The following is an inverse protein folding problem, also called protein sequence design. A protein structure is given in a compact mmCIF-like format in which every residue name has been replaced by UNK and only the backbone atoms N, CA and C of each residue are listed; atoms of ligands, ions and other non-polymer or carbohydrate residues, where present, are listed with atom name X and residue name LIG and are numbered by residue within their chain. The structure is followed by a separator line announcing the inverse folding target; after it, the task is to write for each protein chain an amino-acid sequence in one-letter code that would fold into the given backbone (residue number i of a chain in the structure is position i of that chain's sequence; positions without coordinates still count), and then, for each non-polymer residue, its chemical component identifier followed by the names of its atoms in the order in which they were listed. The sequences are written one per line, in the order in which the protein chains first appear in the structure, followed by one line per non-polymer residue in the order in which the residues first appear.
data_IF_562597332744
#
_entry.id   IF_562597332744
#
_cell.length_a   1.000
_cell.length_b   1.000
_cell.length_c   1.000
_cell.angle_alpha   90.00
_cell.angle_beta   90.00
_cell.angle_gamma   90.00
#
_symmetry.space_group_name_H-M   'P 1'
#
loop_
_entity.id
_entity.type
_entity.pdbx_description
1 polymer ?
#
# COMPACT_ATOMS: atom_id res chain seq x y z
N UNK A 1 28.90 -21.89 -12.22
CA UNK A 1 29.75 -20.94 -11.01
C UNK A 1 31.10 -21.69 -12.21
N UNK A 2 32.32 -20.87 -11.74
CA UNK A 2 33.34 -20.76 -12.29
C UNK A 2 34.72 -20.71 -11.23
N UNK A 3 35.43 -21.34 -11.30
CA UNK A 3 36.66 -21.49 -10.47
C UNK A 3 37.86 -21.38 -11.80
N UNK A 4 38.19 -19.57 -11.40
CA UNK A 4 39.98 -19.43 -12.09
C UNK A 4 40.85 -19.14 -11.40
N UNK A 5 41.88 -19.52 -11.66
CA UNK A 5 42.99 -19.23 -11.40
C UNK A 5 43.45 -17.65 -11.42
N UNK A 6 43.63 -17.31 -10.01
CA UNK A 6 44.18 -15.74 -9.32
C UNK A 6 45.66 -15.44 -9.56
N UNK A 7 46.11 -16.09 -9.01
CA UNK A 7 47.63 -16.24 -8.93
C UNK A 7 48.26 -17.46 -8.57
N UNK A 8 49.75 -17.91 -8.58
CA UNK A 8 50.02 -19.17 -8.11
C UNK A 8 48.93 -19.56 -7.35
N UNK A 9 48.80 -18.85 -6.02
CA UNK A 9 49.05 -19.97 -4.88
C UNK A 9 46.75 -19.78 -4.20
N UNK A 10 46.22 -18.77 -5.01
CA UNK A 10 44.92 -18.02 -5.01
C UNK A 10 43.78 -18.79 -6.68
N UNK A 11 43.06 -19.25 -6.20
CA UNK A 11 41.21 -18.81 -7.04
C UNK A 11 40.72 -18.19 -6.68
N UNK A 12 40.20 -17.57 -7.90
CA UNK A 12 38.57 -16.95 -7.54
C UNK A 12 37.25 -17.87 -8.06
N UNK A 13 36.86 -17.88 -6.96
CA UNK A 13 35.16 -18.34 -7.25
C UNK A 13 34.54 -17.56 -8.00
N UNK A 14 33.68 -17.56 -8.93
CA UNK A 14 32.87 -16.85 -9.58
C UNK A 14 31.41 -17.97 -9.49
N UNK A 15 30.28 -16.93 -8.98
CA UNK A 15 29.14 -17.50 -9.37
C UNK A 15 28.42 -16.70 -10.20
N UNK A 16 28.09 -17.40 -11.45
CA UNK A 16 27.09 -16.29 -12.63
C UNK A 16 25.74 -17.06 -13.19
N UNK A 17 25.24 -16.22 -13.70
CA UNK A 17 23.51 -16.73 -13.83
C UNK A 17 22.40 -16.02 -12.89
N UNK A 18 21.19 -16.30 -12.59
CA UNK A 18 20.26 -15.95 -11.86
C UNK A 18 19.62 -16.61 -11.57
N UNK A 19 19.28 -17.07 -9.51
CA UNK A 19 18.12 -18.23 -9.71
C UNK A 19 16.91 -17.96 -9.63
N UNK A 20 16.22 -18.88 -9.96
CA UNK A 20 14.56 -18.72 -10.52
C UNK A 20 13.87 -18.28 -9.23
N UNK A 21 14.45 -18.61 -7.79
CA UNK A 21 13.32 -18.45 -6.74
C UNK A 21 14.49 -17.64 -5.57
N UNK A 22 14.50 -16.38 -5.95
CA UNK A 22 15.40 -15.65 -5.29
C UNK A 22 14.43 -14.55 -3.99
N UNK A 23 13.18 -14.82 -4.20
CA UNK A 23 12.89 -14.49 -2.94
C UNK A 23 12.11 -15.38 -1.70
N UNK A 24 12.79 -14.99 -0.52
CA UNK A 24 12.10 -15.56 0.19
C UNK A 24 10.96 -15.37 0.64
N UNK A 25 10.05 -16.57 1.01
CA UNK A 25 8.40 -16.71 1.28
C UNK A 25 8.11 -16.85 2.50
N UNK A 26 7.91 -16.28 3.82
CA UNK A 26 7.27 -16.47 4.46
C UNK A 26 7.29 -17.78 4.93
N UNK A 27 7.65 -18.68 5.76
CA UNK A 27 7.50 -19.94 5.60
C UNK A 27 7.84 -20.80 4.48
N UNK A 28 8.20 -20.17 3.63
CA UNK A 28 9.00 -21.14 2.05
C UNK A 28 10.49 -20.96 2.15
N UNK A 29 10.91 -22.06 1.62
CA UNK A 29 12.06 -21.87 1.19
C UNK A 29 12.47 -21.15 -0.53
N UNK A 30 13.60 -20.27 0.16
CA UNK A 30 14.05 -19.58 -1.14
C UNK A 30 15.54 -20.56 -1.83
N UNK A 31 16.20 -20.21 -2.31
CA UNK A 31 17.10 -21.29 -3.69
C UNK A 31 18.19 -20.73 -2.92
N UNK A 32 18.28 -19.83 -1.57
CA UNK A 32 19.20 -19.87 -0.39
C UNK A 32 20.33 -21.21 -0.03
N UNK A 33 21.63 -21.68 0.38
CA UNK A 33 21.96 -22.93 0.09
C UNK A 33 23.47 -22.37 1.43
N UNK A 34 23.13 -23.27 2.24
CA UNK A 34 24.32 -22.94 3.14
C UNK A 34 25.71 -23.88 3.43
N UNK A 35 25.68 -24.52 1.90
CA UNK A 35 26.45 -25.82 2.02
C UNK A 35 27.63 -26.32 0.21
N UNK A 36 26.97 -25.04 -0.20
CA UNK A 36 27.84 -24.76 -1.66
C UNK A 36 29.05 -25.53 -1.55
N UNK A 37 29.78 -26.76 -2.09
CA UNK A 37 30.55 -27.63 -1.99
C UNK A 37 31.86 -26.90 -3.10
N UNK A 38 32.87 -27.00 -2.81
CA UNK A 38 34.15 -27.14 -3.91
C UNK A 38 35.54 -27.99 -3.56
N UNK A 39 35.25 -29.01 -4.03
CA UNK A 39 36.62 -29.96 -3.67
C UNK A 39 37.58 -29.76 -4.98
N UNK A 40 39.07 -29.45 -4.46
CA UNK A 40 40.09 -29.16 -5.45
C UNK A 40 40.67 -30.96 -5.82
N UNK A 41 40.83 -30.96 -7.13
CA UNK A 41 41.41 -32.31 -7.67
C UNK A 41 43.11 -32.33 -7.59
N UNK A 42 43.66 -33.66 -7.49
CA UNK A 42 44.94 -33.25 -7.62
C UNK A 42 45.32 -32.14 -9.46
N UNK A 43 44.52 -32.98 -10.19
CA UNK A 43 45.16 -31.91 -11.60
C UNK A 43 44.73 -30.34 -11.29
N UNK A 44 44.40 -29.51 -10.23
CA UNK A 44 44.07 -28.54 -10.08
C UNK A 44 45.51 -27.72 -9.74
N UNK A 45 46.50 -28.62 -9.71
CA UNK A 45 47.66 -28.24 -9.31
C UNK A 45 48.87 -28.26 -9.89
N UNK A 46 50.23 -27.57 -9.98
CA UNK A 46 50.97 -28.25 -11.00
C UNK A 46 52.05 -29.17 -10.41
N UNK A 47 52.32 -30.43 -11.39
CA UNK A 47 52.55 -31.37 -10.99
C UNK A 47 51.97 -32.64 -10.68
N UNK A 48 50.28 -32.20 -10.35
CA UNK A 48 49.41 -33.11 -9.73
C UNK A 48 49.37 -34.05 -8.90
N UNK A 49 50.05 -33.47 -7.41
CA UNK A 49 50.58 -33.98 -5.97
C UNK A 49 49.45 -34.80 -5.61
N UNK A 50 49.17 -35.97 -4.94
CA UNK A 50 48.07 -36.37 -4.53
C UNK A 50 47.88 -35.75 -3.33
N UNK A 51 46.91 -34.95 -3.22
CA UNK A 51 46.01 -34.58 -2.54
C UNK A 51 44.59 -35.17 -1.62
N UNK A 52 44.27 -36.60 -2.25
CA UNK A 52 43.32 -37.02 -1.59
C UNK A 52 42.81 -36.96 -0.31
N UNK A 53 43.94 -37.14 0.68
CA UNK A 53 44.15 -36.78 1.89
C UNK A 53 43.69 -35.87 2.86
N UNK A 54 43.79 -35.01 2.18
CA UNK A 54 43.63 -33.63 2.52
C UNK A 54 42.58 -33.12 2.82
N UNK A 55 41.93 -33.00 4.24
CA UNK A 55 40.87 -32.19 4.62
C UNK A 55 40.19 -31.30 4.36
N UNK A 56 41.41 -30.56 4.03
CA UNK A 56 40.94 -28.99 3.77
C UNK A 56 41.41 -28.36 2.09
N UNK A 57 41.23 -29.69 1.55
CA UNK A 57 40.86 -29.84 -0.23
C UNK A 57 39.50 -29.81 -0.97
N UNK A 58 38.48 -29.37 0.47
CA UNK A 58 37.39 -29.04 -0.01
C UNK A 58 36.69 -27.67 1.75
N UNK A 59 36.22 -27.05 0.82
CA UNK A 59 35.55 -26.03 1.62
C UNK A 59 33.42 -26.42 1.03
N UNK A 60 32.91 -26.60 2.03
CA UNK A 60 31.59 -27.08 2.35
C UNK A 60 30.53 -26.19 2.81
N UNK A 61 31.09 -24.91 2.90
CA UNK A 61 30.66 -24.06 3.71
C UNK A 61 30.16 -22.72 3.28
N UNK A 62 30.04 -22.66 2.04
CA UNK A 62 29.82 -21.33 1.01
C UNK A 62 28.58 -21.54 1.15
N UNK A 63 28.08 -20.20 1.91
CA UNK A 63 26.84 -19.93 1.73
C UNK A 63 26.32 -18.99 0.46
N UNK A 64 25.58 -19.05 -0.33
CA UNK A 64 24.66 -18.47 -0.62
C UNK A 64 23.44 -17.60 -0.35
N UNK A 65 22.93 -16.41 0.26
CA UNK A 65 21.93 -16.24 1.14
C UNK A 65 20.86 -14.87 0.52
N UNK A 66 20.02 -15.60 -0.30
CA UNK A 66 18.84 -14.38 -0.74
C UNK A 66 18.20 -13.60 0.21
N UNK A 67 18.28 -12.15 0.47
CA UNK A 67 17.56 -11.56 1.16
C UNK A 67 16.36 -11.14 0.36
N UNK A 68 14.75 -11.09 0.88
CA UNK A 68 13.88 -11.28 0.60
C UNK A 68 13.29 -9.89 1.98
N UNK A 69 13.53 -8.80 0.63
CA UNK A 69 12.59 -7.00 1.05
C UNK A 69 10.70 -6.92 0.36
N UNK A 70 10.06 -7.77 1.15
CA UNK A 70 8.60 -7.69 0.97
C UNK A 70 8.27 -6.32 0.49
N UNK A 71 7.28 -5.88 -0.32
CA UNK A 71 6.33 -4.91 -0.53
C UNK A 71 5.94 -4.31 0.42
N UNK A 72 5.67 -2.85 0.72
CA UNK A 72 5.27 -2.53 1.95
C UNK A 72 3.80 -1.62 1.26
N UNK A 73 2.80 -1.27 2.05
CA UNK A 73 1.60 -0.37 1.69
C UNK A 73 1.55 0.76 2.63
N UNK A 74 0.96 2.01 1.98
CA UNK A 74 0.51 2.97 2.80
C UNK A 74 -0.36 3.60 1.91
N UNK A 75 -1.50 4.09 3.56
CA UNK A 75 -2.65 4.31 3.03
C UNK A 75 -3.35 5.80 3.02
N UNK A 76 -3.49 6.75 2.36
CA UNK A 76 -4.05 8.00 2.66
C UNK A 76 -5.53 8.24 2.36
N UNK A 77 -6.20 8.54 3.31
CA UNK A 77 -7.71 9.53 2.58
C UNK A 77 -7.25 10.40 1.46
N UNK A 78 -7.85 10.21 0.92
CA UNK A 78 -8.05 11.47 -0.33
C UNK A 78 -9.30 12.39 -0.64
N UNK A 79 -9.40 13.51 0.02
CA UNK A 79 -10.54 14.63 -0.28
C UNK A 79 -10.56 14.98 -1.75
N UNK A 80 -11.56 14.88 -2.07
CA UNK A 80 -12.33 15.74 -3.59
C UNK A 80 -11.42 17.37 -3.31
N UNK A 81 -10.78 17.89 -4.05
CA UNK A 81 -10.29 18.91 -4.40
C UNK A 81 -11.40 19.84 -4.09
N UNK A 82 -12.35 19.47 -4.10
CA UNK A 82 -14.11 20.77 -3.49
C UNK A 82 -13.89 20.40 -2.02
N UNK A 83 -13.46 19.97 -1.17
CA UNK A 83 -13.58 19.79 0.18
C UNK A 83 -12.19 20.29 0.56
N UNK A 84 -11.14 20.24 0.06
CA UNK A 84 -10.11 20.50 0.27
C UNK A 84 -9.98 22.01 0.43
N UNK A 85 -10.55 22.89 -0.49
CA UNK A 85 -11.20 24.24 -0.22
C UNK A 85 -11.56 24.85 0.94
N UNK A 86 -12.53 23.71 1.71
CA UNK A 86 -12.74 24.53 2.52
C UNK A 86 -12.19 24.65 3.44
N UNK A 87 -11.36 25.67 4.73
CA UNK A 87 -10.15 25.75 5.15
C UNK A 87 -10.88 25.22 7.10
N UNK A 88 -11.72 24.81 6.92
CA UNK A 88 -12.21 24.38 8.35
C UNK A 88 -12.47 22.79 8.71
N UNK A 89 -12.10 22.15 7.91
CA UNK A 89 -11.76 20.66 8.74
C UNK A 89 -10.61 20.35 8.94
N UNK A 90 -10.27 20.24 10.09
CA UNK A 90 -8.91 19.80 10.71
C UNK A 90 -9.38 18.20 11.28
N UNK A 91 -10.33 17.93 11.04
CA UNK A 91 -10.77 16.28 10.77
C UNK A 91 -11.43 15.74 10.28
N UNK A 92 -10.63 14.80 9.65
CA UNK A 92 -11.73 13.94 8.50
C UNK A 92 -13.26 13.48 8.85
N UNK A 93 -14.35 13.97 8.88
CA UNK A 93 -15.46 13.73 9.52
C UNK A 93 -16.32 12.82 8.86
N UNK A 94 -15.92 11.91 7.91
CA UNK A 94 -16.69 10.56 7.09
C UNK A 94 -17.30 11.40 5.72
N UNK A 95 -17.26 10.37 4.61
CA UNK A 95 -18.34 10.91 3.20
C UNK A 95 -19.57 11.42 3.55
N UNK A 96 -20.01 12.42 3.04
CA UNK A 96 -21.34 12.31 2.98
C UNK A 96 -21.93 11.27 1.84
N UNK A 97 -23.33 10.87 2.32
CA UNK A 97 -23.91 10.12 1.33
C UNK A 97 -24.92 10.98 0.42
N UNK A 98 -25.36 10.75 -0.67
CA UNK A 98 -26.55 11.20 -0.95
C UNK A 98 -27.83 10.75 -0.73
N UNK A 99 -28.41 11.27 -0.52
CA UNK A 99 -30.05 11.22 0.17
C UNK A 99 -30.42 9.86 0.39
N UNK A 100 -30.35 8.83 -0.50
CA UNK A 100 -30.79 7.60 -1.10
C UNK A 100 -29.36 6.45 -0.54
N UNK A 101 -28.73 6.84 0.39
CA UNK A 101 -27.23 5.80 0.48
C UNK A 101 -25.90 5.74 -0.18
N UNK A 102 -26.29 6.35 -1.17
CA UNK A 102 -25.08 6.35 -1.91
C UNK A 102 -23.92 7.16 -1.83
N UNK A 103 -22.36 6.79 -1.37
CA UNK A 103 -21.64 7.24 -1.43
C UNK A 103 -21.23 8.16 -2.72
N UNK A 104 -20.89 9.79 -2.56
CA UNK A 104 -20.10 10.19 -3.41
C UNK A 104 -19.13 9.67 -4.10
N UNK A 105 -19.21 9.79 -5.38
CA UNK A 105 -18.60 9.36 -6.62
C UNK A 105 -16.85 9.08 -6.32
N UNK A 106 -16.21 9.32 -5.87
CA UNK A 106 -14.73 9.79 -5.39
C UNK A 106 -14.21 8.64 -4.97
N UNK A 107 -12.60 8.59 -5.38
CA UNK A 107 -11.38 7.82 -4.96
C UNK A 107 -10.87 8.16 -3.11
N UNK A 108 -11.42 7.32 -3.06
CA UNK A 108 -11.69 7.97 -1.14
C UNK A 108 -9.84 7.56 -0.12
N UNK A 109 -10.07 6.49 -0.63
CA UNK A 109 -8.07 5.50 -0.52
C UNK A 109 -7.58 5.25 -1.54
N UNK A 110 -6.11 6.34 -0.92
CA UNK A 110 -5.47 6.08 -2.09
C UNK A 110 -4.51 4.92 -1.20
N UNK A 111 -3.77 3.81 -2.49
CA UNK A 111 -2.67 3.32 -1.57
C UNK A 111 -1.68 3.26 -2.68
N UNK A 112 -0.84 3.30 -1.59
CA UNK A 112 0.83 2.88 -2.05
C UNK A 112 1.79 2.19 -2.22
N UNK A 113 2.69 1.59 -3.38
CA UNK A 113 3.21 0.49 -2.78
C UNK A 113 4.97 0.84 -2.92
N UNK A 114 6.00 0.56 -1.88
CA UNK A 114 7.01 0.67 -1.95
C UNK A 114 8.01 -0.87 -2.20
N UNK A 115 8.68 -0.71 -3.45
CA UNK A 115 9.68 -2.12 -3.50
C UNK A 115 8.68 -3.12 -4.04
N UNK A 116 7.74 -2.45 -4.91
CA UNK A 116 7.02 -3.09 -5.76
C UNK A 116 6.15 -2.38 -6.78
N UNK A 117 5.09 -2.80 -7.74
CA UNK A 117 4.21 -2.11 -8.29
C UNK A 117 3.31 -2.90 -8.86
N UNK A 118 1.84 -2.45 -8.42
CA UNK A 118 0.35 -2.92 -8.78
C UNK A 118 0.17 -3.53 -10.22
N UNK A 119 -0.08 -4.61 -10.34
CA UNK A 119 -1.10 -5.11 -12.09
C UNK A 119 -1.86 -4.04 -12.53
N UNK A 120 -1.13 -4.41 -13.81
CA UNK A 120 -2.71 -3.22 -15.25
C UNK A 120 -3.78 -3.79 -14.90
N UNK A 121 -4.73 -2.77 -14.66
CA UNK A 121 -6.05 -2.64 -14.85
C UNK A 121 -6.75 -2.71 -13.78
N UNK A 122 -8.20 -3.17 -13.81
CA UNK A 122 -8.82 -3.30 -12.66
C UNK A 122 -8.86 -4.34 -11.40
N UNK A 123 -8.57 -3.71 -10.27
CA UNK A 123 -8.29 -5.26 -9.17
C UNK A 123 -9.61 -5.63 -9.33
N UNK A 124 -9.79 -6.88 -9.41
CA UNK A 124 -11.00 -7.69 -9.22
C UNK A 124 -10.56 -8.26 -7.51
N UNK A 125 -11.95 -8.03 -7.14
CA UNK A 125 -12.56 -8.60 -5.59
C UNK A 125 -12.22 -10.16 -5.62
N UNK A 126 -12.00 -10.59 -4.30
CA UNK A 126 -11.28 -11.93 -4.06
C UNK A 126 -10.07 -12.66 -4.84
N UNK A 127 -9.77 -11.85 -5.80
CA UNK A 127 -8.31 -12.12 -6.53
C UNK A 127 -7.04 -11.52 -6.40
N UNK A 128 -7.20 -9.60 -6.20
CA UNK A 128 -6.37 -9.34 -5.86
C UNK A 128 -6.52 -8.72 -4.51
N UNK A 129 -7.89 -8.61 -3.96
CA UNK A 129 -7.93 -7.61 -2.25
C UNK A 129 -9.58 -8.22 -2.17
N UNK A 130 -9.47 -8.42 -0.49
CA UNK A 130 -10.28 -8.81 -0.19
C UNK A 130 -11.26 -7.67 0.71
N UNK A 131 -12.76 -7.50 0.67
CA UNK A 131 -13.21 -6.85 1.81
C UNK A 131 -13.98 -7.34 2.97
N UNK A 132 -13.89 -6.46 4.11
CA UNK A 132 -15.04 -7.34 5.29
C UNK A 132 -15.72 -6.19 5.76
N UNK A 133 -16.98 -6.43 6.16
CA UNK A 133 -18.00 -5.40 6.86
C UNK A 133 -17.83 -4.15 6.13
N UNK A 134 -18.16 -4.33 4.98
CA UNK A 134 -18.85 -3.52 3.75
C UNK A 134 -20.30 -3.48 4.04
N UNK A 135 -20.94 -2.19 4.11
CA UNK A 135 -22.18 -2.27 4.13
C UNK A 135 -23.37 -2.70 3.31
N UNK A 136 -23.82 -3.47 3.67
CA UNK A 136 -25.08 -3.87 2.18
C UNK A 136 -25.33 -2.90 1.08
N UNK A 137 -25.40 -3.68 0.14
CA UNK A 137 -26.03 -2.60 -1.18
C UNK A 137 -24.74 -1.67 -1.38
N UNK A 138 -23.57 -1.56 -0.62
CA UNK A 138 -22.63 -0.85 -1.10
C UNK A 138 -21.34 -2.22 -1.69
N UNK A 139 -21.15 -1.85 -2.42
CA UNK A 139 -20.08 -2.88 -3.90
C UNK A 139 -18.52 -2.18 -3.62
N UNK A 140 -17.20 -2.82 -3.39
CA UNK A 140 -15.90 -2.23 -3.23
C UNK A 140 -15.14 -2.53 -5.03
N UNK A 141 -14.82 -1.18 -5.25
CA UNK A 141 -13.97 -1.19 -6.36
C UNK A 141 -12.58 -0.45 -5.88
N UNK A 142 -11.66 -1.35 -6.69
CA UNK A 142 -9.73 -0.66 -6.41
C UNK A 142 -9.61 -0.87 -7.98
N UNK A 143 -9.58 0.15 -8.30
CA UNK A 143 -9.04 0.92 -9.33
C UNK A 143 -7.10 1.33 -9.54
N UNK A 144 -6.71 0.85 -10.73
CA UNK A 144 -5.53 1.48 -10.74
C UNK A 144 -5.21 2.61 -11.52
N UNK A 145 -4.66 4.34 -11.20
CA UNK A 145 -4.62 5.19 -11.44
C UNK A 145 -2.70 5.36 -11.42
N UNK A 146 -2.15 5.38 -12.31
CA UNK A 146 -0.49 5.10 -12.34
C UNK A 146 0.11 4.32 -11.85
N UNK A 147 0.66 5.01 -10.74
CA UNK A 147 1.39 4.31 -9.84
C UNK A 147 0.47 3.60 -8.17
N UNK A 148 -0.44 3.96 -8.30
CA UNK A 148 -1.10 4.05 -7.24
C UNK A 148 -2.46 3.03 -7.54
N UNK A 149 -3.06 2.59 -6.36
CA UNK A 149 -4.74 2.39 -6.14
C UNK A 149 -5.70 3.18 -5.69
N UNK A 150 -6.49 3.14 -6.42
CA UNK A 150 -7.84 4.07 -5.34
C UNK A 150 -9.04 2.74 -5.03
N UNK A 151 -9.42 2.95 -3.46
CA UNK A 151 -10.37 2.16 -3.25
C UNK A 151 -11.50 3.50 -3.21
N UNK A 152 -12.75 2.95 -4.34
CA UNK A 152 -13.57 3.44 -4.23
C UNK A 152 -15.44 2.53 -3.95
N UNK A 153 -16.37 2.79 -3.41
CA UNK A 153 -17.97 2.16 -3.28
C UNK A 153 -19.10 2.17 -4.80
N UNK A 154 -19.42 1.40 -5.18
CA UNK A 154 -20.37 1.77 -6.00
C UNK A 154 -21.16 0.84 -5.27
N UNK A 155 -22.72 1.76 -6.16
CA UNK A 155 -24.44 1.21 -5.28
C UNK A 155 -25.06 1.80 -4.47
N UNK A 156 -25.69 1.76 -3.21
CA UNK A 156 -26.39 2.10 -2.21
C UNK A 156 -26.13 1.26 -1.11
N UNK A 157 -25.93 1.76 0.09
CA UNK A 157 -25.95 1.15 1.51
C UNK A 157 -27.80 0.96 1.81
N UNK A 158 -28.15 -0.14 2.00
CA UNK A 158 -29.58 -0.51 2.24
C UNK A 158 -29.82 -0.02 3.53
N UNK A 159 -29.65 0.41 4.76
CA UNK A 159 -29.41 0.81 5.28
C UNK A 159 -28.55 2.28 5.91
N UNK A 160 -28.96 3.61 6.10
CA UNK A 160 -28.03 4.51 6.02
C UNK A 160 -28.36 5.44 7.03
N UNK A 161 -28.85 5.26 8.29
CA UNK A 161 -29.12 6.14 8.93
C UNK A 161 -27.78 6.17 9.67
N UNK A 162 -27.54 7.55 10.73
CA UNK A 162 -26.20 7.44 11.70
C UNK A 162 -26.41 6.29 12.68
N UNK A 163 -26.88 5.43 13.06
CA UNK A 163 -26.85 3.86 13.49
C UNK A 163 -26.22 3.47 13.03
N UNK A 164 -26.03 3.00 11.48
CA UNK A 164 -25.69 1.92 10.84
C UNK A 164 -24.02 2.22 10.36
N UNK A 165 -23.26 3.23 11.08
CA UNK A 165 -22.07 4.08 10.80
C UNK A 165 -21.31 2.49 11.03
N UNK A 166 -20.19 2.47 10.62
CA UNK A 166 -19.12 1.40 10.52
C UNK A 166 -17.48 2.03 10.55
N UNK A 167 -16.83 1.63 11.67
CA UNK A 167 -15.53 1.91 11.98
C UNK A 167 -14.72 0.68 11.32
N UNK A 168 -14.71 -0.36 11.05
CA UNK A 168 -13.89 -1.41 11.23
C UNK A 168 -14.28 -2.19 9.08
N UNK A 169 -14.49 -1.25 8.63
CA UNK A 169 -14.37 -1.92 7.28
C UNK A 169 -12.54 -1.94 6.56
N UNK A 170 -12.73 -3.68 6.31
CA UNK A 170 -10.93 -3.81 6.47
C UNK A 170 -10.98 -4.48 4.96
N UNK A 171 -10.06 -3.60 4.41
CA UNK A 171 -9.08 -3.93 2.99
C UNK A 171 -7.81 -4.78 3.63
N UNK A 172 -7.81 -6.19 2.51
CA UNK A 172 -6.90 -7.38 2.68
C UNK A 172 -6.36 -7.23 1.12
N UNK A 173 -5.07 -6.71 0.81
CA UNK A 173 -4.00 -6.71 -0.83
C UNK A 173 -3.58 -8.14 -0.82
N UNK A 174 -3.69 -9.25 -1.35
CA UNK A 174 -3.53 -10.70 -2.08
C UNK A 174 -2.19 -9.94 -2.73
N UNK A 175 -1.43 -11.59 -2.72
CA UNK A 175 -0.13 -11.64 -3.65
C UNK A 175 -0.77 -11.15 -4.97
N UNK A 176 -1.70 -11.14 -5.97
CA UNK A 176 -1.76 -11.36 -7.38
C UNK A 176 -2.33 -9.54 -7.00
N UNK A 177 -2.49 -8.93 -6.50
CA UNK A 177 -2.31 -7.04 -6.74
C UNK A 177 -0.57 -6.92 -7.13
N UNK A 178 0.07 -7.14 -6.79
CA UNK A 178 1.33 -7.03 -6.69
C UNK A 178 2.21 -7.25 -8.11
N UNK A 179 2.34 -6.90 -9.16
CA UNK A 179 3.36 -7.99 -10.56
C UNK A 179 4.06 -8.51 -9.69
N UNK A 180 4.13 -9.49 -10.63
CA UNK A 180 5.29 -10.90 -10.59
C UNK A 180 4.19 -11.77 -9.53
N UNK A 181 3.59 -11.15 -8.29
CA UNK A 181 2.78 -11.96 -7.42
C UNK A 181 3.22 -12.43 -6.58
N UNK A 182 4.51 -11.89 -5.85
CA UNK A 182 5.39 -11.75 -4.54
C UNK A 182 4.53 -11.96 -3.25
N UNK A 183 4.83 -12.91 -2.51
CA UNK A 183 4.08 -13.86 -1.02
C UNK A 183 4.12 -12.29 -0.55
N UNK A 184 3.06 -11.58 -0.17
CA UNK A 184 2.83 -10.50 0.70
C UNK A 184 2.17 -10.88 2.23
N UNK A 185 2.22 -12.52 2.46
CA UNK A 185 1.16 -13.06 3.09
C UNK A 185 1.62 -12.76 5.24
N UNK A 186 2.89 -12.45 4.89
CA UNK A 186 3.44 -11.78 6.03
C UNK A 186 3.69 -10.38 6.38
N UNK A 187 3.01 -9.27 5.17
CA UNK A 187 3.10 -7.55 5.53
C UNK A 187 2.46 -7.54 6.02
N UNK A 188 2.54 -6.81 7.27
CA UNK A 188 1.24 -6.32 8.22
C UNK A 188 0.54 -5.40 7.77
N UNK A 189 1.38 -4.58 6.53
CA UNK A 189 0.76 -3.46 5.86
C UNK A 189 -0.20 -2.99 4.82
N UNK A 190 0.01 -5.21 4.35
CA UNK A 190 -1.23 -5.35 3.60
C UNK A 190 -2.55 -5.38 3.92
N UNK A 191 -2.84 -5.16 4.92
CA UNK A 191 -4.44 -4.96 5.41
C UNK A 191 -4.32 -3.35 6.41
N UNK A 192 -5.88 -2.79 5.86
CA UNK A 192 -6.20 -1.87 6.70
C UNK A 192 -7.60 -2.03 6.94
N UNK A 193 -8.00 -1.32 8.20
CA UNK A 193 -8.58 -2.19 9.11
C UNK A 193 -9.85 -1.38 10.02
N UNK A 194 -9.27 -0.14 9.76
CA UNK A 194 -10.05 0.73 10.63
C UNK A 194 -10.74 2.23 9.43
N UNK A 195 -10.96 1.44 8.38
CA UNK A 195 -12.16 2.57 7.45
C UNK A 195 -13.06 2.36 7.49
N UNK A 196 -13.59 3.71 7.82
CA UNK A 196 -14.84 4.25 8.14
C UNK A 196 -15.82 4.85 7.09
N UNK A 197 -16.75 4.30 6.97
CA UNK A 197 -18.35 4.42 6.93
C UNK A 197 -19.24 5.25 7.32
N UNK A 198 -19.24 6.70 7.00
CA UNK A 198 -20.59 7.44 8.35
C UNK A 198 -22.02 7.60 7.27
N UNK A 199 -23.01 7.90 7.74
CA UNK A 199 -24.21 7.84 7.19
C UNK A 199 -25.11 8.97 7.79
N UNK A 200 -26.02 9.65 6.87
CA UNK A 200 -26.51 10.68 7.81
C UNK A 200 -25.88 11.70 8.16
N UNK A 201 -24.65 12.31 7.87
CA UNK A 201 -23.92 13.45 8.63
C UNK A 201 -24.22 14.90 7.86
N UNK A 202 -24.74 15.47 8.48
CA UNK A 202 -24.79 17.07 9.30
C UNK A 202 -23.78 17.85 8.46
N UNK A 203 -23.56 18.07 7.42
CA UNK A 203 -22.28 18.67 6.69
C UNK A 203 -22.85 20.41 6.94
N UNK A 204 -22.54 21.06 7.63
CA UNK A 204 -22.56 22.53 6.94
C UNK A 204 -21.45 23.11 6.64
N UNK A 205 -21.76 23.53 5.13
CA UNK A 205 -20.63 23.95 4.45
C UNK A 205 -20.88 25.58 3.98
N UNK A 206 -20.17 26.05 4.74
CA UNK A 206 -20.60 27.79 4.41
C UNK A 206 -19.29 27.90 3.36
N UNK A 207 -20.59 28.48 2.11
CA UNK A 207 -19.99 28.74 0.55
C UNK A 207 -19.22 29.82 0.59
N UNK A 208 -18.08 29.79 0.81
CA UNK A 208 -17.11 30.92 0.72
C UNK A 208 -17.11 31.73 -0.89
N UNK A 209 -17.83 32.58 -0.75
CA UNK A 209 -17.76 33.77 -1.36
C UNK A 209 -17.21 34.81 -0.12
N UNK A 210 -16.41 35.42 -0.70
CA UNK A 210 -15.86 36.84 0.62
C UNK A 210 -17.08 37.15 0.88
N UNK A 211 -17.98 37.05 1.92
CA UNK A 211 -19.38 37.82 2.34
C UNK A 211 -18.30 38.08 3.66
N UNK A 212 -17.77 39.23 3.82
CA UNK A 212 -17.30 40.49 5.10
C UNK A 212 -18.36 40.32 5.82
N UNK A 213 -18.88 39.99 6.98
CA UNK A 213 -19.69 40.24 7.81
C UNK A 213 -19.29 41.73 8.25
N UNK A 214 -19.65 42.79 7.55
CA UNK A 214 -18.89 44.17 7.56
C UNK A 214 -20.32 45.01 8.76
N UNK A 215 -19.88 45.42 9.47
CA UNK A 215 -21.16 46.37 10.47
C UNK A 215 -21.07 47.77 9.82
N UNK A 216 -22.61 47.91 9.05
CA UNK A 216 -22.78 49.26 8.26
C UNK A 216 -23.37 50.27 9.13
N UNK A 217 -22.99 50.37 10.16
CA UNK A 217 -23.06 51.96 10.99
C UNK A 217 -22.17 51.27 12.30
N UNK A 218 -21.81 52.54 12.95
CA UNK A 218 -20.69 52.55 14.08
C UNK A 218 -21.18 51.99 14.99
N UNK A 219 -20.46 51.02 15.54
CA UNK A 219 -19.83 51.54 17.39
C UNK A 219 -20.70 50.69 18.36
N UNK A 220 -21.52 49.29 17.88
CA UNK A 220 -21.93 48.61 18.86
C UNK A 220 -21.01 47.05 19.36
N UNK A 221 -20.54 46.81 18.34
CA UNK A 221 -19.69 45.59 18.34
C UNK A 221 -20.62 44.36 18.61
N UNK A 222 -21.58 44.26 18.24
CA UNK A 222 -22.70 43.37 18.17
C UNK A 222 -23.52 43.13 16.57
N UNK A 223 -23.38 42.34 15.77
CA UNK A 223 -24.67 41.89 14.92
C UNK A 223 -26.18 41.78 15.55
N UNK A 224 -27.04 42.39 15.17
CA UNK A 224 -28.29 42.64 15.03
C UNK A 224 -29.56 42.59 14.46
N UNK A 225 -30.46 41.57 14.28
CA UNK A 225 -31.77 41.28 12.58
C UNK A 225 -31.98 43.38 12.86
N UNK A 226 -32.16 44.01 14.05
CA UNK A 226 -32.67 45.02 13.97
C UNK A 226 -31.50 46.56 14.36
N UNK A 227 -30.46 46.09 13.29
CA UNK A 227 -29.86 47.19 13.10
C UNK A 227 -29.51 47.51 11.60
N UNK A 228 -29.84 46.75 10.75
CA UNK A 228 -29.50 46.73 9.47
C UNK A 228 -28.60 45.60 8.84
N UNK A 229 -28.44 45.35 9.69
CA UNK A 229 -26.90 44.81 9.39
C UNK A 229 -27.19 43.43 7.93
N UNK A 230 -26.72 43.29 7.38
CA UNK A 230 -27.03 43.07 5.85
C UNK A 230 -25.70 42.12 5.56
N UNK A 231 -26.09 40.54 4.87
CA UNK A 231 -25.19 39.68 4.96
C UNK A 231 -24.49 40.45 3.07
N UNK A 232 -23.91 41.03 2.99
CA UNK A 232 -23.55 41.50 1.66
C UNK A 232 -22.69 40.43 0.82
N UNK A 233 -22.82 40.25 -0.42
CA UNK A 233 -21.49 39.38 -1.22
C UNK A 233 -20.71 40.80 -2.25
N UNK A 234 -19.95 40.80 -2.07
CA UNK A 234 -18.86 41.45 -2.87
C UNK A 234 -18.30 40.35 -3.94
#
# INVERSE_FOLDING_TARGET
MVVTKFSATTAKITFTGNATAHQKIVGGTDNSVANVTVTFNNSAFVGSPNITALATRTKNDIAIEYTYNPPSFSYRYVTPETIADSAFATDFVGFPESKDGALFQQYFLEISVVDGSFVNGTSTLNTHYQMQNVPAGLTPQLIKYRDKLYLNFTGSATAHAAANDVANVTITLLDAVVAGSPDISSVATKSKNDIAIKFDITIIAVAGGSRILQEISAGSGRFSYNDGDALTST
#
